data_IF_989709363069
#
_entry.id   IF_989709363069
#
_cell.length_a   1.000
_cell.length_b   1.000
_cell.length_c   1.000
_cell.angle_alpha   90.00
_cell.angle_beta   90.00
_cell.angle_gamma   90.00
#
_symmetry.space_group_name_H-M   'P 1'
#
loop_
_entity.id
_entity.type
_entity.pdbx_description
1 polymer ?
#
# COMPACT_ATOMS: atom_id res chain seq x y z
N UNK A 1 9.95 2.09 -13.52
CA UNK A 1 11.28 1.32 -12.95
C UNK A 1 10.63 0.41 -12.16
N UNK A 2 11.19 -1.25 -11.70
CA UNK A 2 10.68 -1.92 -10.53
C UNK A 2 10.99 -1.13 -9.31
N UNK A 3 10.51 -0.94 -8.33
CA UNK A 3 10.49 -0.59 -6.74
C UNK A 3 11.12 -1.94 -5.84
N UNK A 4 10.06 -2.45 -5.57
CA UNK A 4 10.02 -3.83 -4.49
C UNK A 4 8.96 -4.63 -4.86
N UNK A 5 8.53 -5.48 -3.98
CA UNK A 5 7.59 -6.21 -4.07
C UNK A 5 6.49 -5.53 -2.83
N UNK A 6 5.27 -6.13 -2.76
CA UNK A 6 4.74 -5.61 -1.36
C UNK A 6 3.72 -6.92 -0.91
N UNK A 7 3.03 -6.74 0.19
CA UNK A 7 2.10 -7.45 0.70
C UNK A 7 1.29 -6.75 1.60
N UNK A 8 -0.24 -6.60 2.11
CA UNK A 8 -0.53 -6.27 2.48
C UNK A 8 -2.03 -7.39 2.92
N UNK A 9 -2.31 -7.13 4.55
CA UNK A 9 -2.75 -8.20 4.94
C UNK A 9 -3.49 -7.25 5.88
N UNK A 10 -5.16 -8.17 6.26
CA UNK A 10 -6.12 -8.28 7.06
C UNK A 10 -6.44 -9.35 7.42
N UNK A 11 -5.54 -10.24 8.17
CA UNK A 11 -5.13 -11.59 8.54
C UNK A 11 -5.05 -12.21 9.68
N UNK A 12 -5.49 -13.27 10.71
CA UNK A 12 -5.08 -14.14 11.64
C UNK A 12 -3.22 -14.64 11.25
N UNK A 13 -2.73 -14.24 11.85
CA UNK A 13 -1.09 -14.55 11.99
C UNK A 13 -0.27 -16.35 12.15
N UNK A 14 -1.68 -17.18 12.73
CA UNK A 14 -1.93 -18.16 12.53
C UNK A 14 -3.25 -18.85 12.32
N UNK A 15 -3.08 -19.97 11.60
CA UNK A 15 -3.74 -20.64 10.62
C UNK A 15 -4.93 -21.23 12.03
N UNK A 16 -6.41 -21.22 11.25
CA UNK A 16 -7.32 -21.70 12.40
C UNK A 16 -7.40 -23.28 12.20
N UNK A 17 -6.44 -23.88 13.50
CA UNK A 17 -6.54 -25.37 13.64
C UNK A 17 -7.43 -25.88 14.37
N UNK A 18 -8.04 -27.07 14.30
CA UNK A 18 -8.95 -27.19 15.16
C UNK A 18 -7.92 -27.57 16.78
N UNK A 19 -8.41 -27.58 17.69
CA UNK A 19 -7.87 -28.37 19.03
C UNK A 19 -7.22 -26.82 19.65
N UNK A 20 -8.15 -25.76 19.51
CA UNK A 20 -7.32 -24.66 20.60
C UNK A 20 -5.99 -23.77 20.98
N UNK A 21 -5.57 -23.39 19.87
CA UNK A 21 -4.40 -21.98 20.13
C UNK A 21 -5.00 -20.71 19.57
N UNK A 22 -6.18 -20.46 20.24
CA UNK A 22 -6.84 -19.18 19.97
C UNK A 22 -6.31 -18.12 21.11
N UNK A 23 -5.26 -18.50 22.12
CA UNK A 23 -4.81 -17.85 22.94
C UNK A 23 -3.53 -16.86 21.74
N UNK A 24 -2.96 -17.88 21.38
CA UNK A 24 -1.64 -17.57 20.75
C UNK A 24 -1.95 -16.66 19.32
N UNK A 25 -3.14 -16.78 18.76
CA UNK A 25 -3.37 -15.76 17.52
C UNK A 25 -3.69 -14.50 18.03
N UNK A 26 -2.93 -13.81 16.47
CA UNK A 26 -3.10 -12.99 16.39
C UNK A 26 -3.72 -12.07 15.12
N UNK A 27 -4.11 -11.18 15.07
CA UNK A 27 -4.84 -10.69 13.89
C UNK A 27 -3.92 -9.52 13.23
N UNK A 28 -3.55 -9.61 12.18
CA UNK A 28 -2.28 -8.85 11.96
C UNK A 28 -2.89 -7.56 10.39
N UNK A 29 -2.81 -6.41 11.00
CA UNK A 29 -2.90 -5.02 9.79
C UNK A 29 -2.09 -4.69 9.39
N UNK A 30 -1.61 -5.03 7.96
CA UNK A 30 -0.66 -4.76 7.46
C UNK A 30 -0.45 -3.90 6.55
N UNK A 31 0.18 -2.70 6.11
CA UNK A 31 0.63 -1.71 4.81
C UNK A 31 1.46 -1.82 4.52
N UNK A 32 1.65 -1.54 2.91
CA UNK A 32 2.53 -0.73 2.43
C UNK A 32 2.58 0.71 2.17
N UNK A 33 4.07 1.18 2.47
CA UNK A 33 4.34 2.73 2.55
C UNK A 33 5.80 2.65 1.91
N UNK A 34 5.25 3.43 0.57
CA UNK A 34 6.54 4.06 -0.18
C UNK A 34 6.89 5.32 0.14
N UNK A 35 8.31 5.60 1.20
CA UNK A 35 8.24 6.84 0.98
C UNK A 35 9.50 7.58 -0.70
N UNK A 36 9.62 8.55 -0.89
CA UNK A 36 9.78 8.91 -2.43
C UNK A 36 10.31 10.87 -1.86
N UNK A 37 11.46 10.80 -2.07
CA UNK A 37 12.44 11.69 -1.56
C UNK A 37 12.47 12.43 -3.09
N UNK A 38 12.27 14.01 -3.43
CA UNK A 38 12.66 14.67 -4.78
C UNK A 38 14.06 15.38 -4.44
N UNK A 39 14.88 14.43 -4.84
CA UNK A 39 16.47 15.26 -4.58
C UNK A 39 16.55 16.56 -5.74
N UNK A 40 15.65 16.57 -6.79
CA UNK A 40 16.06 17.76 -7.76
C UNK A 40 15.29 18.87 -7.44
N UNK A 41 15.89 19.83 -7.56
CA UNK A 41 15.80 21.36 -8.23
C UNK A 41 14.36 22.15 -8.28
N UNK A 42 13.75 20.68 -8.76
CA UNK A 42 12.28 21.11 -9.26
C UNK A 42 11.14 20.25 -8.72
N UNK A 43 9.98 20.26 -9.17
CA UNK A 43 8.58 19.84 -8.88
C UNK A 43 9.01 18.61 -9.53
N UNK A 44 8.73 17.16 -8.98
CA UNK A 44 8.45 16.08 -9.98
C UNK A 44 7.37 15.49 -10.14
N UNK A 45 6.65 15.46 -10.96
CA UNK A 45 5.24 14.95 -11.16
C UNK A 45 5.92 13.03 -11.36
N UNK A 46 5.49 12.15 -10.41
CA UNK A 46 5.08 10.57 -10.60
C UNK A 46 4.19 9.85 -10.90
N UNK A 47 4.41 8.86 -11.65
CA UNK A 47 3.08 7.87 -11.46
C UNK A 47 4.17 6.40 -10.74
N UNK A 48 2.82 6.34 -9.33
CA UNK A 48 2.80 5.28 -8.73
C UNK A 48 2.54 4.22 -9.45
N UNK A 49 2.79 2.83 -9.97
CA UNK A 49 1.72 2.08 -10.76
C UNK A 49 2.22 0.60 -9.77
N UNK A 50 0.81 0.14 -9.28
CA UNK A 50 1.15 -1.36 -8.44
C UNK A 50 0.33 -2.50 -9.62
N UNK A 51 0.90 -3.73 -9.14
CA UNK A 51 0.24 -4.81 -10.31
C UNK A 51 0.03 -5.74 -8.85
N UNK A 52 -1.36 -6.24 -8.78
CA UNK A 52 -1.75 -6.70 -7.91
C UNK A 52 -2.02 -8.28 -8.69
N UNK A 53 -2.38 -9.90 -8.58
CA UNK A 53 -2.95 -10.95 -8.82
C UNK A 53 -4.17 -10.75 -7.83
N UNK A 54 -5.33 -10.29 -8.55
CA UNK A 54 -6.68 -10.47 -7.91
C UNK A 54 -6.98 -11.83 -7.98
N UNK A 55 -7.91 -12.59 -7.22
CA UNK A 55 -8.46 -13.78 -7.18
C UNK A 55 -9.36 -14.00 -8.39
N UNK A 56 -9.62 -15.42 -8.69
CA UNK A 56 -10.33 -15.78 -10.03
C UNK A 56 -11.97 -15.76 -9.58
N UNK A 57 -12.11 -16.23 -8.34
CA UNK A 57 -13.41 -16.33 -7.90
C UNK A 57 -13.94 -15.20 -7.13
N UNK A 58 -14.36 -14.47 -8.01
CA UNK A 58 -14.59 -12.74 -7.52
C UNK A 58 -16.28 -12.86 -6.48
N UNK A 59 -16.57 -14.09 -6.33
CA UNK A 59 -17.76 -14.00 -5.96
C UNK A 59 -17.94 -14.91 -4.47
N UNK A 60 -16.32 -15.17 -3.90
CA UNK A 60 -15.92 -16.50 -2.78
C UNK A 60 -15.82 -15.35 -2.03
N UNK A 61 -16.12 -15.18 -1.00
CA UNK A 61 -16.07 -14.27 0.29
C UNK A 61 -14.74 -14.20 1.03
N UNK A 62 -14.77 -15.23 0.86
CA UNK A 62 -13.04 -15.72 1.33
C UNK A 62 -11.56 -15.31 0.54
N UNK A 63 -12.24 -14.89 -0.48
CA UNK A 63 -10.84 -14.43 -1.03
C UNK A 63 -11.01 -13.13 -1.96
N UNK A 64 -10.66 -12.09 -0.66
CA UNK A 64 -10.29 -11.07 -0.70
C UNK A 64 -9.02 -10.04 -0.93
N UNK A 65 -7.88 -9.38 -1.65
CA UNK A 65 -9.52 -8.39 -2.37
C UNK A 65 -10.01 -8.97 -3.39
N UNK A 66 -10.63 -8.60 -3.87
CA UNK A 66 -11.58 -8.41 -5.26
C UNK A 66 -11.12 -7.50 -6.76
N UNK A 67 -10.65 -6.20 -5.79
CA UNK A 67 -10.56 -4.54 -6.86
C UNK A 67 -9.55 -4.17 -5.89
N UNK A 68 -8.97 -2.77 -6.66
CA UNK A 68 -8.77 -1.59 -5.83
C UNK A 68 -9.64 -1.12 -5.02
N UNK A 69 -10.73 -1.10 -5.29
CA UNK A 69 -11.68 -0.25 -4.32
C UNK A 69 -11.92 -0.53 -2.81
N UNK A 70 -11.31 -2.12 -2.74
CA UNK A 70 -11.20 -2.61 -1.54
C UNK A 70 -9.79 -2.37 -0.67
N UNK A 71 -8.91 -1.04 -1.02
CA UNK A 71 -7.62 -0.63 -0.17
C UNK A 71 -8.11 0.88 -0.24
N UNK A 72 -7.44 1.46 1.06
CA UNK A 72 -7.57 2.88 0.93
C UNK A 72 -5.97 2.40 0.92
N UNK A 73 -5.71 4.73 0.25
CA UNK A 73 -4.81 4.97 -0.09
C UNK A 73 -4.49 6.37 0.12
N UNK A 74 -3.30 6.60 -0.01
CA UNK A 74 -3.19 8.07 0.75
C UNK A 74 -1.68 8.29 0.67
N UNK A 75 -1.42 9.83 0.12
CA UNK A 75 -0.25 10.60 -0.33
C UNK A 75 0.27 11.75 0.86
N UNK A 76 0.92 11.15 1.72
CA UNK A 76 1.35 12.70 2.68
C UNK A 76 2.83 13.41 1.67
N UNK A 77 2.53 14.68 1.35
CA UNK A 77 3.92 15.66 1.23
C UNK A 77 4.17 17.00 2.11
N UNK A 78 3.70 16.80 2.89
CA UNK A 78 3.79 18.21 3.66
C UNK A 78 3.64 17.41 5.11
N UNK A 79 3.68 16.59 5.48
CA UNK A 79 2.77 16.32 7.05
C UNK A 79 1.49 15.93 7.02
N UNK A 80 0.34 16.95 6.06
CA UNK A 80 -0.65 16.53 5.75
C UNK A 80 -1.11 15.38 4.61
N UNK A 81 -2.08 13.81 5.25
CA UNK A 81 -2.80 13.10 4.84
C UNK A 81 -3.54 13.66 3.75
N UNK A 82 -3.33 13.38 2.41
CA UNK A 82 -4.15 13.32 1.19
C UNK A 82 -4.95 12.09 0.87
N UNK A 83 -5.75 11.81 0.68
CA UNK A 83 -6.56 10.85 0.34
C UNK A 83 -7.62 10.79 -0.92
N UNK A 84 -8.19 9.77 -1.42
CA UNK A 84 -8.22 9.36 -2.74
C UNK A 84 -9.95 10.51 -2.82
N UNK A 85 -10.37 11.29 -2.17
CA UNK A 85 -11.67 12.42 -2.48
C UNK A 85 -11.05 13.42 -3.28
N UNK A 86 -9.07 13.70 -2.91
CA UNK A 86 -8.54 14.43 -4.14
C UNK A 86 -7.79 13.90 -5.01
N UNK A 87 -7.63 14.39 -6.33
CA UNK A 87 -7.71 13.98 -7.30
C UNK A 87 -6.04 13.68 -7.37
N UNK A 88 -4.73 14.26 -6.72
CA UNK A 88 -3.97 13.87 -6.69
C UNK A 88 -3.43 12.23 -5.60
N UNK A 89 -4.74 12.19 -4.91
CA UNK A 89 -4.41 10.56 -4.38
C UNK A 89 -5.30 9.59 -4.43
N UNK A 90 -5.91 10.09 -5.83
CA UNK A 90 -6.77 8.75 -6.35
C UNK A 90 -6.14 7.87 -7.08
N UNK A 91 -6.06 6.31 -6.47
CA UNK A 91 -6.08 5.47 -7.53
C UNK A 91 -6.28 4.95 -8.13
N UNK A 92 -6.08 5.56 -9.95
CA UNK A 92 -7.13 5.17 -10.73
C UNK A 92 -6.37 3.23 -11.40
N UNK A 93 -7.43 2.43 -11.71
CA UNK A 93 -7.80 1.16 -12.19
C UNK A 93 -6.66 1.05 -13.94
N UNK A 94 -5.90 0.53 -14.12
CA UNK A 94 -5.91 0.73 -15.61
C UNK A 94 -6.79 -0.22 -16.47
N UNK A 95 -7.62 0.55 -17.56
CA UNK A 95 -7.95 -1.06 -18.56
C UNK A 95 -6.70 -1.77 -19.51
N UNK A 96 -6.83 -2.60 -18.55
CA UNK A 96 -6.18 -4.04 -19.32
C UNK A 96 -7.12 -5.12 -18.82
N UNK A 97 -7.08 -6.29 -19.29
CA UNK A 97 -7.98 -7.57 -19.73
C UNK A 97 -8.24 -7.77 -18.25
N UNK A 98 -7.52 -7.45 -17.22
CA UNK A 98 -7.25 -8.63 -15.93
C UNK A 98 -7.38 -7.35 -14.76
N UNK A 99 -7.42 -5.93 -14.87
CA UNK A 99 -8.02 -5.16 -14.33
C UNK A 99 -7.05 -4.80 -13.32
N UNK A 100 -5.76 -5.39 -12.97
CA UNK A 100 -4.66 -6.23 -12.33
C UNK A 100 -3.65 -5.00 -12.04
N UNK A 101 -3.85 -3.66 -12.89
CA UNK A 101 -2.68 -3.06 -12.57
C UNK A 101 -4.09 -1.23 -11.79
N UNK A 102 -3.38 -0.63 -11.02
CA UNK A 102 -3.49 0.56 -10.74
C UNK A 102 -2.56 1.67 -10.74
N UNK A 103 -2.81 3.19 -11.23
CA UNK A 103 -1.65 4.00 -10.82
C UNK A 103 -2.17 5.33 -10.01
N UNK A 104 -1.18 6.17 -9.22
CA UNK A 104 -1.50 7.08 -8.86
C UNK A 104 -0.56 7.74 -9.29
N UNK A 105 -0.85 9.00 -9.33
CA UNK A 105 -0.14 10.28 -10.25
C UNK A 105 -0.39 11.26 -9.12
N UNK A 106 1.18 11.68 -8.72
CA UNK A 106 1.36 13.14 -7.68
C UNK A 106 2.51 13.62 -8.31
N UNK A 107 2.51 15.36 -7.98
CA UNK A 107 3.61 15.83 -8.14
C UNK A 107 3.78 15.84 -6.44
N UNK A 108 5.44 15.61 -6.17
CA UNK A 108 6.79 15.77 -5.11
C UNK A 108 7.10 17.23 -5.02
N UNK A 109 7.28 18.29 -4.95
CA UNK A 109 7.95 19.55 -4.84
C UNK A 109 9.42 19.24 -4.55
N UNK A 110 10.28 20.28 -5.38
CA UNK A 110 12.03 20.34 -5.03
C UNK A 110 11.57 20.26 -4.01
N UNK A 111 13.15 19.40 -3.33
CA UNK A 111 13.42 19.00 -1.90
C UNK A 111 12.39 18.32 -0.85
N UNK A 112 11.35 17.90 -1.18
CA UNK A 112 10.34 17.81 -0.88
C UNK A 112 10.36 16.08 -0.42
N UNK A 113 9.92 15.58 0.45
CA UNK A 113 9.75 14.07 0.56
C UNK A 113 8.08 13.85 0.38
N UNK A 114 7.72 12.56 0.06
CA UNK A 114 6.23 12.10 0.00
C UNK A 114 6.40 10.66 0.70
N UNK A 115 5.24 10.51 1.69
CA UNK A 115 4.89 9.04 2.21
C UNK A 115 3.52 8.73 1.45
N UNK A 116 3.72 7.58 0.58
CA UNK A 116 2.70 6.54 -0.10
C UNK A 116 2.14 5.76 0.52
N UNK A 117 1.10 5.54 0.78
CA UNK A 117 0.72 4.82 1.96
C UNK A 117 -0.50 3.59 1.23
N UNK A 118 -1.05 2.41 1.37
CA UNK A 118 -1.61 1.32 0.66
C UNK A 118 -2.12 0.48 2.03
N UNK A 119 -3.31 0.10 1.93
CA UNK A 119 -3.82 -0.28 3.08
C UNK A 119 -4.95 -0.93 2.93
N UNK A 120 -5.70 -2.32 4.06
CA UNK A 120 -6.83 -2.35 3.45
C UNK A 120 -8.36 -1.22 3.73
N UNK A 121 -9.65 -1.21 2.91
CA UNK A 121 -10.05 0.16 3.13
C UNK A 121 -11.25 -0.79 4.48
N UNK A 122 -10.77 -1.36 5.45
CA UNK A 122 -11.46 -1.23 6.68
C UNK A 122 -12.67 -0.04 7.01
N UNK A 123 -12.30 0.91 6.61
CA UNK A 123 -13.37 1.88 7.20
C UNK A 123 -14.75 2.16 6.04
N UNK A 124 -14.60 1.76 4.69
CA UNK A 124 -16.06 1.52 4.42
C UNK A 124 -16.10 0.32 3.80
N UNK A 125 -15.49 -0.57 3.99
CA UNK A 125 -15.70 -2.17 4.35
C UNK A 125 -15.16 -2.83 5.68
N UNK A 126 -15.97 -2.42 6.36
CA UNK A 126 -16.40 -3.21 7.76
C UNK A 126 -15.72 -4.18 8.31
N UNK A 127 -16.81 -4.85 7.13
CA UNK A 127 -17.12 -6.40 7.22
C UNK A 127 -15.54 -7.09 7.39
N UNK A 128 -14.51 -6.59 7.17
CA UNK A 128 -13.15 -6.82 6.22
C UNK A 128 -12.43 -7.13 7.49
N UNK A 129 -13.21 -6.26 9.05
CA UNK A 129 -12.25 -6.17 10.13
C UNK A 129 -12.83 -7.91 10.71
N UNK A 130 -13.71 -8.15 10.57
CA UNK A 130 -14.99 -9.43 11.04
C UNK A 130 -14.24 -10.48 10.24
N UNK A 131 -14.33 -10.48 9.21
CA UNK A 131 -13.64 -12.22 8.41
C UNK A 131 -12.34 -12.07 8.65
N UNK A 132 -11.62 -10.84 8.38
CA UNK A 132 -9.82 -10.85 8.39
C UNK A 132 -9.47 -12.40 7.80
N UNK A 133 -9.80 -11.90 6.25
CA UNK A 133 -9.52 -12.46 5.31
C UNK A 133 -8.37 -11.88 3.59
N UNK A 134 -8.28 -10.68 4.37
CA UNK A 134 -7.67 -9.53 3.10
C UNK A 134 -6.53 -10.39 3.08
N UNK A 135 -5.70 -10.48 1.73
CA UNK A 135 -4.74 -10.38 1.60
C UNK A 135 -4.19 -10.14 0.00
N UNK A 136 -2.89 -9.25 -0.28
CA UNK A 136 -2.97 -8.70 -1.90
C UNK A 136 -1.62 -8.90 -1.80
N UNK A 137 -1.06 -9.64 -2.34
CA UNK A 137 0.58 -9.48 -3.15
C UNK A 137 1.03 -9.33 -4.24
N UNK A 138 1.68 -8.58 -4.17
CA UNK A 138 1.94 -7.75 -5.74
C UNK A 138 3.55 -6.89 -5.68
N UNK A 139 3.47 -6.08 -6.69
CA UNK A 139 4.87 -5.50 -7.42
C UNK A 139 4.47 -3.78 -7.45
N UNK A 140 5.43 -2.90 -6.82
CA UNK A 140 5.31 -1.54 -6.93
C UNK A 140 6.22 -1.07 -8.43
N UNK A 141 5.86 -0.55 -9.35
CA UNK A 141 6.55 0.29 -9.88
C UNK A 141 6.89 1.79 -9.71
N UNK A 142 7.71 2.78 -10.34
CA UNK A 142 7.49 4.07 -10.44
C UNK A 142 8.08 4.43 -11.71
N UNK A 143 7.50 5.54 -12.67
CA UNK A 143 7.82 6.41 -13.52
C UNK A 143 7.58 8.06 -13.34
N UNK A 144 8.27 8.53 -14.34
CA UNK A 144 8.28 9.75 -14.55
C UNK A 144 6.93 10.51 -15.14
N UNK A 145 6.46 11.30 -14.92
CA UNK A 145 5.18 11.35 -15.84
C UNK A 145 5.34 12.33 -16.77
N UNK A 146 4.90 12.26 -17.75
CA UNK A 146 5.43 13.70 -19.03
C UNK A 146 4.59 14.82 -18.23
N UNK A 147 3.86 14.98 -17.11
CA UNK A 147 3.92 15.85 -16.69
C UNK A 147 4.84 16.81 -16.01
N UNK A 148 5.92 15.62 -15.82
CA UNK A 148 6.90 16.40 -14.94
C UNK A 148 7.66 17.17 -15.62
N UNK A 149 8.37 18.46 -15.15
CA UNK A 149 8.91 19.70 -15.29
C UNK A 149 10.54 19.51 -16.33
N UNK A 150 10.90 18.11 -16.69
CA UNK A 150 12.20 17.42 -16.84
C UNK A 150 11.77 16.31 -17.68
N UNK A 151 12.61 16.13 -18.70
CA UNK A 151 12.27 14.78 -19.19
C UNK A 151 13.17 13.49 -18.11
N UNK A 152 14.07 14.37 -17.00
CA UNK A 152 14.92 12.97 -16.56
C UNK A 152 14.53 13.84 -15.03
N UNK A 153 14.62 12.89 -13.95
CA UNK A 153 14.66 13.24 -12.28
C UNK A 153 15.30 12.06 -11.59
N UNK A 154 15.78 12.36 -10.45
CA UNK A 154 16.85 11.80 -9.51
C UNK A 154 15.87 11.18 -8.48
N UNK A 155 15.18 10.24 -7.91
CA UNK A 155 14.24 10.19 -6.73
C UNK A 155 15.07 9.20 -5.85
N UNK A 156 15.04 9.46 -4.27
CA UNK A 156 15.34 8.48 -3.19
C UNK A 156 14.12 7.62 -3.10
N UNK A 157 14.05 6.41 -2.93
CA UNK A 157 12.62 5.56 -2.49
C UNK A 157 13.19 4.63 -1.43
N UNK A 158 12.57 4.43 -0.68
CA UNK A 158 12.23 3.92 0.93
C UNK A 158 10.92 2.80 0.74
N UNK A 159 10.86 1.67 0.22
CA UNK A 159 9.92 0.67 0.75
C UNK A 159 9.48 -0.13 1.66
N UNK A 160 8.52 0.20 2.58
CA UNK A 160 8.72 -0.43 3.69
C UNK A 160 7.36 -1.24 4.14
N UNK A 161 7.16 -1.98 4.78
CA UNK A 161 5.98 -2.81 5.42
C UNK A 161 5.84 -2.40 7.07
N UNK A 162 4.71 -1.98 7.13
CA UNK A 162 4.43 -2.02 8.67
C UNK A 162 2.98 -2.30 8.95
N UNK A 163 3.54 -3.22 10.04
CA UNK A 163 2.00 -4.33 11.35
C UNK A 163 1.85 -4.65 11.87
N UNK A 164 0.93 -4.00 12.54
CA UNK A 164 -0.23 -3.83 13.69
C UNK A 164 -0.61 -5.25 13.98
N UNK A 165 -0.25 -5.84 15.03
CA UNK A 165 -1.12 -7.54 15.56
C UNK A 165 -2.15 -6.98 16.88
N UNK A 166 -3.22 -7.77 16.61
CA UNK A 166 -4.40 -7.25 17.40
C UNK A 166 -4.55 -8.60 18.04
N UNK A 167 -4.99 -8.51 19.51
CA UNK A 167 -5.39 -10.02 20.09
C UNK A 167 -7.05 -9.61 19.50
N UNK A 168 -7.91 -8.79 19.62
CA UNK A 168 -9.01 -8.40 19.51
C UNK A 168 -9.45 -7.50 18.65
N UNK A 169 -9.82 -7.19 17.32
CA UNK A 169 -10.26 -6.33 16.23
C UNK A 169 -11.21 -5.61 17.00
N UNK A 170 -12.45 -6.21 17.34
CA UNK A 170 -13.72 -5.44 17.53
C UNK A 170 -14.24 -5.38 18.75
N UNK A 171 -13.36 -4.91 20.19
CA UNK A 171 -13.72 -5.11 21.38
C UNK A 171 -13.43 -3.44 21.42
N UNK A 172 -14.54 -2.91 22.17
CA UNK A 172 -14.75 -1.75 23.10
C UNK A 172 -13.59 -1.80 24.07
N UNK A 173 -12.92 -2.94 24.65
CA UNK A 173 -12.42 -2.59 25.56
C UNK A 173 -10.75 -2.52 25.28
N UNK A 174 -9.79 -1.17 25.32
CA UNK A 174 -8.45 -1.17 24.63
C UNK A 174 -7.41 -1.82 25.32
N UNK A 175 -7.71 -2.22 26.49
CA UNK A 175 -7.03 -3.36 27.41
C UNK A 175 -6.75 -4.87 26.51
N UNK A 176 -8.22 -5.33 25.85
CA UNK A 176 -8.10 -6.52 25.39
C UNK A 176 -7.91 -6.83 23.74
N UNK A 177 -7.53 -5.32 23.73
CA UNK A 177 -6.51 -5.27 21.94
C UNK A 177 -5.55 -5.61 21.96
N UNK A 178 -4.67 -5.38 23.10
CA UNK A 178 -3.03 -5.79 22.80
C UNK A 178 -2.16 -5.65 21.96
N UNK A 179 -1.86 -4.59 21.97
CA UNK A 179 -1.42 -4.01 20.59
C UNK A 179 0.18 -4.45 20.56
N UNK A 180 0.68 -4.99 19.12
CA UNK A 180 1.91 -5.11 19.11
C UNK A 180 2.67 -4.74 17.59
N UNK A 181 3.54 -3.79 17.42
CA UNK A 181 3.97 -3.41 16.19
C UNK A 181 5.07 -3.66 15.30
N UNK A 182 5.39 -3.72 14.23
CA UNK A 182 6.70 -3.79 13.51
C UNK A 182 6.89 -3.22 12.14
N UNK A 183 7.85 -2.99 11.88
CA UNK A 183 7.76 -2.05 11.21
C UNK A 183 9.50 -2.51 9.88
N UNK A 184 9.58 -2.92 8.66
CA UNK A 184 10.59 -3.65 8.37
C UNK A 184 10.93 -2.97 6.78
N UNK A 185 12.38 -2.82 6.16
CA UNK A 185 12.60 -2.11 5.00
C UNK A 185 12.07 -3.35 3.98
N UNK A 186 11.95 -3.35 2.72
CA UNK A 186 11.80 -3.80 1.69
C UNK A 186 13.08 -4.08 0.97
N UNK A 187 13.39 -4.85 0.22
CA UNK A 187 14.59 -4.73 -1.01
C UNK A 187 14.56 -3.89 -2.13
N UNK A 188 15.27 -3.33 -2.42
CA UNK A 188 15.07 -2.04 -3.81
C UNK A 188 16.15 -2.38 -4.20
N UNK A 189 15.79 -2.56 -6.07
CA UNK A 189 16.72 -2.61 -6.77
C UNK A 189 17.66 -2.22 -6.99
N UNK A 190 17.91 -0.54 -6.67
CA UNK A 190 19.29 -0.05 -7.05
C UNK A 190 19.25 0.89 -5.74
N UNK A 191 19.23 -0.27 -4.20
CA UNK A 191 19.70 0.40 -3.07
C UNK A 191 19.29 1.99 -2.54
N UNK A 192 17.75 1.98 -3.43
CA UNK A 192 17.00 3.38 -2.99
C UNK A 192 16.78 4.43 -4.29
N UNK A 193 18.08 4.51 -4.88
CA UNK A 193 18.65 5.57 -5.52
C UNK A 193 17.76 5.24 -7.05
N UNK A 194 16.56 6.43 -7.74
CA UNK A 194 16.07 5.39 -8.47
C UNK A 194 16.20 7.55 -10.16
N UNK A 195 16.74 7.08 -10.98
CA UNK A 195 17.31 7.85 -12.06
C UNK A 195 16.19 7.72 -13.12
N UNK A 196 14.95 8.29 -13.14
CA UNK A 196 13.68 8.16 -13.81
C UNK A 196 14.18 9.29 -15.07
N UNK A 197 13.61 8.47 -16.53
CA UNK A 197 13.44 8.86 -18.18
C UNK A 197 12.17 9.23 -18.74
N UNK A 198 11.61 10.05 -19.39
CA UNK A 198 10.58 9.87 -19.93
C UNK A 198 10.82 9.07 -21.18
N UNK A 199 11.94 8.43 -21.77
CA UNK A 199 12.32 7.93 -23.10
C UNK A 199 11.43 6.83 -23.45
#
# INVERSE_FOLDING_TARGET
MLVSTFEVLLKPQFPKIPGGFDVLTRTTVQGYFLTIANVNFFPVTVSVVLTIKFPINLDDPSERPTSFVDFINAVDISGQNIFPNDPQAVLVPEIVPQNNKARLTFTIPENATSLFVLQPDFIKQPELLKEANFEARGYVEIFLSSLSGSDTATLLVNPEQRGTFFKALDTEDPAAVALDQTTYNLPVSNGGVFKLSNA
#
